data_IF_262016179581
#
_entry.id   IF_262016179581
#
_cell.length_a   1.000
_cell.length_b   1.000
_cell.length_c   1.000
_cell.angle_alpha   90.00
_cell.angle_beta   90.00
_cell.angle_gamma   90.00
#
_symmetry.space_group_name_H-M   'P 1'
#
loop_
_entity.id
_entity.type
_entity.pdbx_description
1 polymer ?
#
# COMPACT_ATOMS: atom_id res chain seq x y z
N UNK A 1 -11.35 25.10 11.52
CA UNK A 1 -10.52 24.00 11.10
C UNK A 1 -8.78 24.49 11.01
N UNK A 2 -7.84 23.74 11.70
CA UNK A 2 -6.61 24.70 10.94
C UNK A 2 -5.88 23.98 9.89
N UNK A 3 -5.57 24.81 8.60
CA UNK A 3 -4.94 23.66 7.86
C UNK A 3 -3.61 24.58 7.19
N UNK A 4 -2.86 23.55 6.81
CA UNK A 4 -1.31 23.95 6.47
C UNK A 4 -0.48 23.66 4.83
N UNK A 5 -0.58 24.72 4.31
CA UNK A 5 -0.35 24.83 2.74
C UNK A 5 1.28 25.17 2.59
N UNK A 6 2.00 24.39 2.19
CA UNK A 6 3.19 24.33 1.46
C UNK A 6 3.59 24.37 0.66
N UNK A 7 4.25 25.86 -0.38
CA UNK A 7 4.98 26.13 -1.42
C UNK A 7 5.94 25.62 -1.18
N UNK A 8 6.29 24.64 -2.30
CA UNK A 8 7.66 24.15 -3.00
C UNK A 8 7.71 23.97 -4.29
N UNK A 9 9.04 24.04 -4.97
CA UNK A 9 9.40 24.25 -6.03
C UNK A 9 10.70 25.19 -6.24
N UNK A 10 11.39 24.86 -7.38
CA UNK A 10 13.09 26.08 -7.60
C UNK A 10 12.52 27.31 -7.18
N UNK A 11 13.83 28.06 -7.10
CA UNK A 11 14.09 29.69 -7.18
C UNK A 11 13.91 29.95 -8.10
N UNK A 12 12.51 30.94 -7.75
CA UNK A 12 12.04 31.92 -9.30
C UNK A 12 10.73 31.64 -9.38
N UNK A 13 10.35 30.35 -9.23
CA UNK A 13 9.07 29.76 -9.39
C UNK A 13 7.72 30.26 -9.13
N UNK A 14 8.05 31.54 -8.63
CA UNK A 14 6.90 32.39 -8.17
C UNK A 14 5.80 31.82 -7.05
N UNK A 15 6.37 31.47 -5.94
CA UNK A 15 6.11 30.68 -4.72
C UNK A 15 5.20 31.65 -3.78
N UNK A 16 6.19 32.73 -3.53
CA UNK A 16 5.68 33.79 -2.89
C UNK A 16 4.54 34.62 -3.70
N UNK A 17 4.78 35.13 -4.86
CA UNK A 17 3.55 35.88 -5.46
C UNK A 17 2.43 34.78 -5.38
N UNK A 18 3.12 33.61 -5.61
CA UNK A 18 1.24 32.75 -5.73
C UNK A 18 0.63 32.86 -4.78
N UNK A 19 1.30 32.91 -3.09
CA UNK A 19 0.92 33.06 -1.93
C UNK A 19 -0.13 34.60 -2.14
N UNK A 20 0.42 35.79 -2.76
CA UNK A 20 0.16 37.15 -2.73
C UNK A 20 -1.05 37.34 -3.06
N UNK A 21 -0.93 36.17 -4.77
CA UNK A 21 -2.21 35.61 -5.54
C UNK A 21 -2.77 35.48 -4.36
N UNK A 22 -3.23 34.51 -4.38
CA UNK A 22 -3.88 33.67 -3.44
C UNK A 22 -4.74 34.56 -2.17
N UNK A 23 -4.24 35.72 -1.39
CA UNK A 23 -4.55 36.57 -0.49
C UNK A 23 -4.79 37.84 -0.84
N UNK A 24 -4.85 37.97 -2.40
CA UNK A 24 -5.37 39.01 -2.94
C UNK A 24 -4.82 40.27 -3.19
N UNK A 25 -3.60 40.07 -2.80
CA UNK A 25 -2.09 41.25 -2.70
C UNK A 25 -1.82 41.46 -4.08
N UNK A 26 -1.27 43.14 -4.51
CA UNK A 26 -0.60 43.71 -5.22
C UNK A 26 0.33 42.77 -6.08
N UNK A 27 0.60 42.45 -7.46
CA UNK A 27 1.28 41.60 -7.73
C UNK A 27 3.24 43.09 -7.70
N UNK A 28 3.88 42.16 -7.32
CA UNK A 28 5.60 43.27 -7.60
C UNK A 28 6.50 42.69 -8.38
N UNK A 29 7.01 43.39 -8.89
CA UNK A 29 7.55 43.18 -10.56
C UNK A 29 9.06 42.96 -9.83
N UNK A 30 9.68 43.66 -8.54
CA UNK A 30 10.70 43.33 -8.13
C UNK A 30 11.13 41.86 -7.71
N UNK A 31 12.13 41.07 -8.09
CA UNK A 31 12.57 39.94 -7.03
C UNK A 31 13.07 40.09 -5.94
N UNK A 32 12.29 39.39 -4.99
CA UNK A 32 13.05 39.35 -3.87
C UNK A 32 13.40 37.50 -3.25
N UNK A 33 14.50 37.16 -3.31
CA UNK A 33 14.31 35.53 -3.03
C UNK A 33 14.09 35.38 -1.49
N UNK A 34 12.89 34.23 -1.26
CA UNK A 34 12.26 33.83 0.17
C UNK A 34 14.14 33.61 0.66
N UNK A 35 14.69 33.66 2.17
CA UNK A 35 15.35 33.49 2.51
C UNK A 35 14.78 32.27 4.01
N UNK A 36 15.33 31.21 3.87
CA UNK A 36 14.99 29.82 4.47
C UNK A 36 13.28 29.35 4.05
N UNK A 37 12.48 30.33 4.77
CA UNK A 37 10.83 29.96 5.55
C UNK A 37 10.25 30.90 5.32
N UNK A 38 9.27 31.19 5.28
CA UNK A 38 8.39 32.44 5.76
C UNK A 38 6.94 31.87 6.11
N UNK A 39 6.29 31.98 6.90
CA UNK A 39 5.50 31.70 7.53
C UNK A 39 4.24 33.01 7.94
N UNK A 40 3.07 32.87 7.86
CA UNK A 40 2.31 33.84 7.07
C UNK A 40 0.29 32.58 7.36
N UNK A 41 -0.35 33.41 8.88
CA UNK A 41 -1.42 32.61 9.25
C UNK A 41 -2.20 33.50 8.75
N UNK A 42 -3.28 33.37 8.12
CA UNK A 42 -4.82 33.90 7.30
C UNK A 42 -5.65 33.44 7.91
N UNK A 43 -6.75 33.84 8.36
CA UNK A 43 -8.24 33.59 8.99
C UNK A 43 -8.89 33.66 7.32
N UNK A 44 -9.99 32.23 7.22
CA UNK A 44 -11.01 32.53 5.83
C UNK A 44 -12.33 32.34 7.02
N UNK A 45 -12.50 33.32 6.82
CA UNK A 45 -14.03 33.94 7.40
C UNK A 45 -14.28 32.57 8.54
N UNK A 46 -15.55 32.37 8.64
CA UNK A 46 -15.77 31.12 9.94
C UNK A 46 -15.23 29.60 9.75
N UNK A 47 -14.71 29.05 8.60
CA UNK A 47 -14.14 28.06 8.87
C UNK A 47 -13.45 27.98 8.95
N UNK A 48 -12.27 28.74 9.31
CA UNK A 48 -10.89 28.79 9.92
C UNK A 48 -9.75 29.40 9.79
N UNK A 49 -8.19 29.05 10.07
CA UNK A 49 -6.99 29.42 9.88
C UNK A 49 -6.22 28.30 8.66
N UNK A 50 -5.78 29.67 8.01
CA UNK A 50 -4.57 28.50 6.24
C UNK A 50 -3.36 29.22 6.97
N UNK A 51 -2.54 28.26 7.11
CA UNK A 51 -1.14 28.53 7.66
C UNK A 51 -0.27 28.37 6.20
N UNK A 52 0.02 29.42 5.40
CA UNK A 52 1.43 29.39 4.06
C UNK A 52 2.58 29.14 4.72
N UNK A 53 3.46 28.11 3.96
CA UNK A 53 4.84 28.40 4.18
C UNK A 53 5.81 28.15 3.23
N UNK A 54 6.19 29.94 3.17
CA UNK A 54 6.71 29.95 1.71
C UNK A 54 8.40 28.91 2.11
N UNK A 55 8.67 28.30 1.64
CA UNK A 55 9.83 27.64 1.49
C UNK A 55 10.98 28.09 0.56
N UNK A 56 12.61 28.88 0.98
CA UNK A 56 12.89 28.54 -0.57
C UNK A 56 13.18 27.42 -1.15
N UNK A 57 13.32 28.37 -2.78
CA UNK A 57 13.84 27.12 -3.97
C UNK A 57 15.07 27.26 -3.64
N UNK A 58 15.97 27.97 -2.89
CA UNK A 58 17.49 27.88 -3.35
C UNK A 58 17.88 26.40 -2.81
N UNK A 59 18.23 25.90 -3.83
CA UNK A 59 19.67 24.37 -3.67
C UNK A 59 20.24 24.92 -2.32
N UNK A 60 21.30 25.72 -2.03
CA UNK A 60 21.86 26.23 -0.69
C UNK A 60 21.14 25.99 0.51
N UNK A 61 19.52 25.91 0.90
CA UNK A 61 18.88 25.95 1.55
C UNK A 61 17.71 24.11 1.35
N UNK A 62 18.78 23.32 0.91
CA UNK A 62 18.19 22.03 0.81
C UNK A 62 18.22 21.06 1.96
N UNK A 63 19.77 21.32 3.18
CA UNK A 63 19.69 20.99 3.89
C UNK A 63 18.49 21.47 5.00
N UNK A 64 18.21 22.59 5.49
CA UNK A 64 17.10 23.00 6.08
C UNK A 64 15.54 22.72 5.45
N UNK A 65 14.95 22.51 4.05
CA UNK A 65 14.04 21.65 3.24
C UNK A 65 13.91 20.02 3.53
N UNK A 66 15.25 19.40 3.70
CA UNK A 66 15.36 18.34 4.29
C UNK A 66 14.85 18.10 5.95
N UNK A 67 15.62 18.89 6.28
CA UNK A 67 15.22 18.84 7.67
C UNK A 67 13.74 19.32 7.92
N UNK A 68 13.07 20.01 7.32
CA UNK A 68 11.58 20.43 7.60
C UNK A 68 10.73 19.22 7.17
N UNK A 69 11.46 18.57 6.11
CA UNK A 69 10.04 17.24 5.16
C UNK A 69 10.68 16.41 6.17
N UNK A 70 11.28 16.24 7.03
CA UNK A 70 11.47 14.71 7.84
C UNK A 70 11.04 14.93 9.49
N UNK A 71 10.72 16.61 10.46
CA UNK A 71 10.35 16.67 10.94
C UNK A 71 9.27 17.27 11.65
N UNK A 72 8.33 17.76 10.51
CA UNK A 72 7.05 18.40 10.71
C UNK A 72 6.20 17.21 9.87
N UNK A 73 5.37 16.65 11.43
CA UNK A 73 4.71 15.87 11.31
C UNK A 73 3.26 16.01 10.27
N UNK A 74 2.97 17.06 9.70
CA UNK A 74 2.00 17.39 9.06
C UNK A 74 1.90 18.33 8.15
N UNK A 75 1.72 18.43 7.26
CA UNK A 75 0.98 19.10 5.82
C UNK A 75 0.15 18.57 5.44
N UNK A 76 -0.86 19.32 5.16
CA UNK A 76 -2.25 19.21 4.53
C UNK A 76 -2.23 19.34 2.90
N UNK A 77 -1.82 20.35 2.42
CA UNK A 77 -1.76 20.57 1.21
C UNK A 77 -0.19 21.05 0.64
N UNK A 78 0.21 20.73 -0.44
CA UNK A 78 1.49 21.57 -1.12
C UNK A 78 1.00 21.37 -2.39
N UNK A 79 1.54 23.04 -2.55
CA UNK A 79 2.06 23.54 -3.80
C UNK A 79 3.12 23.29 -4.45
N UNK A 80 3.03 22.37 -5.68
CA UNK A 80 4.22 22.56 -6.17
C UNK A 80 4.61 23.48 -7.21
N UNK A 81 4.97 24.26 -7.48
CA UNK A 81 5.13 25.40 -8.13
C UNK A 81 6.36 25.24 -9.88
N UNK A 82 5.77 25.83 -10.43
CA UNK A 82 6.73 25.24 -11.63
C UNK A 82 6.52 26.53 -12.71
N UNK A 83 7.99 27.46 -13.25
CA UNK A 83 7.58 28.66 -13.97
C UNK A 83 7.45 28.21 -15.71
N UNK A 84 5.74 28.42 -15.54
CA UNK A 84 5.62 27.92 -17.01
C UNK A 84 6.58 28.73 -18.05
N UNK A 85 7.41 29.34 -18.42
CA UNK A 85 7.55 30.11 -18.80
C UNK A 85 9.37 29.94 -19.46
N UNK A 86 9.64 28.41 -18.48
CA UNK A 86 10.65 28.39 -18.66
C UNK A 86 10.80 26.39 -19.41
N UNK A 87 11.90 26.22 -19.07
CA UNK A 87 12.24 24.78 -19.65
C UNK A 87 11.72 24.20 -18.57
N UNK A 88 11.01 22.54 -18.03
CA UNK A 88 10.79 22.03 -16.93
C UNK A 88 11.56 20.54 -17.47
N UNK A 89 12.49 20.79 -15.75
CA UNK A 89 13.04 19.06 -15.91
C UNK A 89 12.15 18.08 -15.48
N UNK A 90 12.20 17.70 -16.52
CA UNK A 90 10.71 16.60 -16.28
C UNK A 90 11.06 15.14 -14.95
N UNK A 91 12.21 14.87 -15.44
CA UNK A 91 12.80 13.71 -14.57
C UNK A 91 12.80 14.36 -12.96
N UNK A 92 12.99 15.46 -13.06
CA UNK A 92 13.78 16.17 -11.72
C UNK A 92 12.55 16.53 -10.52
N UNK A 93 11.58 16.91 -11.38
CA UNK A 93 10.58 17.21 -10.98
C UNK A 93 9.72 15.95 -10.82
N UNK A 94 9.57 15.08 -11.38
CA UNK A 94 9.39 14.04 -10.78
C UNK A 94 9.14 12.96 -10.04
N UNK A 95 10.86 12.94 -9.91
CA UNK A 95 11.19 12.63 -8.60
C UNK A 95 11.10 13.09 -7.21
N UNK A 96 11.18 14.40 -7.61
CA UNK A 96 10.60 15.44 -5.84
C UNK A 96 9.28 15.41 -5.31
N UNK A 97 8.27 14.88 -6.89
CA UNK A 97 6.66 14.95 -6.68
C UNK A 97 6.58 13.60 -6.09
N UNK A 98 7.26 12.50 -6.67
CA UNK A 98 7.43 11.31 -5.82
C UNK A 98 8.08 10.79 -4.58
N UNK A 99 8.91 11.86 -4.35
CA UNK A 99 9.33 11.65 -2.67
C UNK A 99 8.01 12.39 -1.72
N UNK A 100 7.48 13.18 -2.19
CA UNK A 100 6.46 13.89 -1.28
C UNK A 100 5.29 13.22 -1.34
N UNK A 101 4.71 12.38 -2.05
CA UNK A 101 3.75 11.53 -2.11
C UNK A 101 4.21 10.58 -1.19
N UNK A 102 5.68 9.74 -1.22
CA UNK A 102 6.27 8.97 -0.25
C UNK A 102 6.11 9.50 0.86
N UNK A 103 6.78 10.75 1.40
CA UNK A 103 6.90 11.06 2.76
C UNK A 103 5.79 11.55 3.55
N UNK A 104 4.29 11.70 2.59
CA UNK A 104 3.86 12.38 2.79
C UNK A 104 2.35 11.77 1.96
N UNK A 105 1.90 10.52 2.61
CA UNK A 105 1.10 10.14 1.75
C UNK A 105 -0.24 10.10 2.19
N UNK A 106 -0.20 11.07 2.83
CA UNK A 106 -1.68 11.64 3.27
C UNK A 106 -2.05 13.36 3.17
N UNK A 107 -0.95 13.60 2.23
CA UNK A 107 -1.29 15.05 1.85
C UNK A 107 -1.56 15.42 0.45
N UNK A 108 -2.52 16.71 -0.10
CA UNK A 108 -2.66 16.42 -1.25
C UNK A 108 -1.67 17.39 -1.99
N UNK A 109 -1.27 16.80 -3.16
CA UNK A 109 -0.41 17.77 -4.02
C UNK A 109 -0.78 18.37 -5.00
N UNK A 110 -0.59 19.39 -5.59
CA UNK A 110 -1.00 20.57 -6.36
C UNK A 110 0.14 21.03 -7.26
N UNK A 111 0.06 20.99 -8.15
CA UNK A 111 0.90 21.01 -9.40
C UNK A 111 0.55 22.56 -9.65
N UNK A 112 1.29 24.03 -9.59
CA UNK A 112 0.97 25.35 -10.08
C UNK A 112 1.89 25.67 -11.09
N UNK A 113 1.08 25.67 -12.35
CA UNK A 113 1.89 26.02 -13.60
C UNK A 113 1.60 28.02 -13.47
N UNK A 114 2.98 28.48 -13.05
CA UNK A 114 3.15 29.55 -12.85
C UNK A 114 3.01 31.01 -14.22
N UNK A 115 3.20 32.19 -14.23
CA UNK A 115 3.53 33.04 -15.40
C UNK A 115 3.06 32.37 -16.32
N UNK A 116 1.53 31.71 -16.44
CA UNK A 116 0.87 31.36 -17.57
C UNK A 116 1.12 32.83 -18.45
N UNK A 117 0.78 33.79 -17.99
CA UNK A 117 0.91 35.44 -19.08
C UNK A 117 2.14 35.12 -20.14
N UNK A 118 3.13 34.31 -19.73
CA UNK A 118 4.42 34.75 -20.44
C UNK A 118 4.33 33.61 -21.43
N UNK A 119 3.45 32.79 -21.69
CA UNK A 119 3.01 31.69 -22.51
C UNK A 119 1.81 31.91 -23.50
N UNK A 120 0.98 33.18 -22.98
CA UNK A 120 0.23 34.01 -23.79
C UNK A 120 0.96 34.63 -24.55
N UNK A 121 2.30 35.29 -24.09
CA UNK A 121 3.10 36.31 -25.30
C UNK A 121 3.20 35.45 -26.35
N UNK A 122 3.69 34.36 -26.47
CA UNK A 122 4.32 33.53 -26.96
C UNK A 122 3.48 32.89 -28.01
N UNK A 123 1.81 32.73 -27.72
CA UNK A 123 1.37 31.82 -28.86
C UNK A 123 -0.25 32.67 -29.13
N UNK A 124 -0.10 33.39 -29.93
CA UNK A 124 -1.32 33.76 -30.71
C UNK A 124 -2.65 33.25 -31.03
N UNK A 125 -3.35 32.37 -30.59
CA UNK A 125 -4.03 31.30 -31.05
C UNK A 125 -4.28 30.86 -29.40
N UNK A 126 -5.67 31.01 -28.72
CA UNK A 126 -6.33 30.47 -27.85
C UNK A 126 -5.90 29.18 -27.73
N UNK A 127 -6.19 28.49 -28.85
CA UNK A 127 -6.64 27.01 -28.46
C UNK A 127 -4.88 26.11 -28.49
N UNK A 128 -3.99 27.02 -28.85
CA UNK A 128 -2.56 26.96 -28.75
C UNK A 128 -2.20 26.79 -27.49
N UNK A 129 -1.92 27.44 -27.34
CA UNK A 129 -2.34 27.71 -25.87
C UNK A 129 -2.73 26.99 -24.91
N UNK A 130 -4.20 26.78 -24.76
CA UNK A 130 -4.09 25.54 -24.01
C UNK A 130 -3.38 24.21 -23.71
N UNK A 131 -3.42 23.98 -25.85
CA UNK A 131 -2.50 22.55 -25.93
C UNK A 131 -0.66 22.79 -24.99
N UNK A 132 -0.50 24.06 -25.26
CA UNK A 132 1.23 24.32 -24.76
C UNK A 132 1.10 23.96 -22.95
N UNK A 133 0.29 24.76 -22.66
CA UNK A 133 0.02 24.34 -20.99
C UNK A 133 0.02 22.65 -21.08
N UNK A 134 -1.01 22.36 -21.14
CA UNK A 134 -1.11 21.34 -21.32
C UNK A 134 -0.37 20.20 -21.50
N UNK A 135 0.64 20.20 -22.61
CA UNK A 135 1.71 19.76 -23.25
C UNK A 135 2.82 19.36 -21.96
N UNK A 136 3.22 20.78 -21.17
CA UNK A 136 4.06 20.84 -20.03
C UNK A 136 3.55 19.88 -18.64
N UNK A 137 2.71 20.30 -18.88
CA UNK A 137 1.86 19.90 -17.18
C UNK A 137 1.46 18.20 -17.44
N UNK A 138 0.89 17.39 -18.35
CA UNK A 138 1.10 16.36 -18.79
C UNK A 138 2.01 15.62 -17.97
N UNK A 139 3.62 15.44 -18.37
CA UNK A 139 4.36 14.54 -17.57
C UNK A 139 4.00 14.44 -16.21
N UNK A 140 3.36 15.16 -15.21
CA UNK A 140 3.46 15.25 -13.73
C UNK A 140 2.23 14.71 -12.99
N UNK A 141 0.73 14.53 -13.97
CA UNK A 141 0.08 14.65 -13.58
C UNK A 141 -0.76 13.07 -12.63
N UNK A 142 0.52 11.91 -12.83
CA UNK A 142 0.16 10.67 -12.18
C UNK A 142 0.64 10.94 -11.15
N UNK A 143 1.80 12.01 -10.51
CA UNK A 143 1.97 11.95 -9.53
C UNK A 143 1.17 13.07 -8.17
N UNK A 144 0.21 13.91 -8.89
CA UNK A 144 -0.02 15.15 -8.29
C UNK A 144 -2.11 14.79 -7.96
N UNK A 145 -2.61 15.42 -7.58
CA UNK A 145 -4.22 15.01 -7.29
C UNK A 145 -4.51 16.45 -7.61
N UNK A 146 -3.82 17.20 -8.39
CA UNK A 146 -4.81 18.57 -8.97
C UNK A 146 -3.76 19.46 -9.75
N UNK A 147 -3.92 20.11 -11.06
CA UNK A 147 -3.65 20.84 -11.48
C UNK A 147 -4.11 22.55 -11.75
N UNK A 148 -2.98 23.33 -11.50
CA UNK A 148 -3.65 24.19 -11.41
C UNK A 148 -2.83 25.41 -12.47
N UNK A 149 -3.35 26.70 -13.18
CA UNK A 149 -2.31 27.77 -13.33
C UNK A 149 -2.55 28.97 -13.42
N UNK A 150 -1.73 29.61 -13.68
CA UNK A 150 -1.46 31.08 -12.70
C UNK A 150 -0.72 32.26 -13.56
N UNK A 151 -0.96 33.67 -13.08
CA UNK A 151 -0.26 34.48 -13.70
C UNK A 151 -0.70 35.29 -12.33
N UNK A 152 0.33 35.89 -11.45
CA UNK A 152 0.47 36.79 -10.32
C UNK A 152 0.32 38.26 -11.12
N UNK A 153 1.39 38.30 -12.10
CA UNK A 153 1.16 39.71 -12.89
C UNK A 153 -0.18 40.21 -13.84
N UNK A 154 -1.59 39.56 -13.74
CA UNK A 154 -2.36 39.48 -14.53
C UNK A 154 -3.73 38.90 -13.73
N UNK A 155 -3.51 38.75 -12.20
CA UNK A 155 -4.00 38.52 -11.00
C UNK A 155 -5.27 37.42 -11.52
N UNK A 156 -4.95 36.34 -12.35
CA UNK A 156 -5.46 35.21 -12.38
C UNK A 156 -4.95 33.97 -12.15
N UNK A 157 -5.85 33.36 -11.47
CA UNK A 157 -5.73 32.03 -11.39
C UNK A 157 -7.29 30.96 -11.74
N UNK A 158 -6.88 29.85 -12.10
CA UNK A 158 -7.80 29.02 -13.09
C UNK A 158 -8.85 28.35 -11.85
N UNK A 159 -8.59 28.14 -10.54
CA UNK A 159 -9.96 28.14 -9.29
C UNK A 159 -9.52 29.85 -8.65
N UNK A 160 -10.64 30.52 -9.83
CA UNK A 160 -10.86 31.85 -9.36
C UNK A 160 -10.51 32.15 -8.02
N UNK A 161 -10.84 31.87 -6.90
CA UNK A 161 -11.04 32.02 -5.35
C UNK A 161 -10.38 30.97 -4.68
N UNK A 162 -9.94 31.58 -3.90
CA UNK A 162 -9.67 30.88 -2.51
C UNK A 162 -10.05 29.78 -1.52
N UNK A 163 -11.95 30.28 -1.60
CA UNK A 163 -12.43 29.04 -1.52
C UNK A 163 -13.06 28.23 -2.31
N UNK A 164 -12.70 28.62 -3.57
CA UNK A 164 -13.02 27.18 -4.74
C UNK A 164 -11.99 25.78 -4.76
N UNK A 165 -10.61 27.22 -4.30
CA UNK A 165 -9.39 25.88 -4.14
C UNK A 165 -9.75 24.79 -3.03
N UNK A 166 -10.08 25.24 -1.51
CA UNK A 166 -11.04 24.65 -0.58
C UNK A 166 -11.66 23.36 -0.88
N UNK A 167 -12.65 24.21 -2.11
CA UNK A 167 -14.05 23.47 -2.10
C UNK A 167 -12.84 22.00 -3.25
N UNK A 168 -11.68 22.03 -3.92
CA UNK A 168 -11.20 21.45 -4.80
C UNK A 168 -10.51 20.62 -3.45
N UNK A 169 -9.92 20.97 -3.02
CA UNK A 169 -9.07 20.16 -1.71
C UNK A 169 -9.79 19.09 -1.07
N UNK A 170 -10.90 19.72 -0.44
CA UNK A 170 -12.33 18.81 -0.14
C UNK A 170 -12.49 17.81 -0.97
N UNK A 171 -13.04 17.66 -2.04
CA UNK A 171 -13.21 16.90 -2.98
C UNK A 171 -12.33 15.73 -3.16
N UNK A 172 -11.01 16.25 -3.36
CA UNK A 172 -9.95 15.25 -3.04
C UNK A 172 -9.54 14.11 -1.95
N UNK A 173 -10.24 15.07 -0.59
CA UNK A 173 -9.96 14.02 0.80
C UNK A 173 -10.69 12.59 0.80
N UNK A 174 -11.83 12.15 0.06
CA UNK A 174 -12.41 11.00 -0.03
C UNK A 174 -11.63 9.82 -0.51
N UNK A 175 -10.83 10.21 -1.74
CA UNK A 175 -9.93 9.48 -2.89
C UNK A 175 -8.91 9.02 -1.30
N UNK A 176 -8.22 10.22 -0.98
CA UNK A 176 -7.17 9.57 0.20
C UNK A 176 -7.20 8.81 1.53
N UNK A 177 -8.77 9.56 1.86
CA UNK A 177 -8.95 8.46 2.76
C UNK A 177 -9.19 7.22 2.33
N UNK A 178 -9.99 6.62 1.14
CA UNK A 178 -9.96 5.47 0.87
C UNK A 178 -8.39 4.86 0.48
N UNK A 179 -7.45 5.58 0.11
CA UNK A 179 -6.45 4.85 -0.24
C UNK A 179 -5.55 4.86 1.32
N UNK A 180 -5.69 5.53 1.86
CA UNK A 180 -5.30 5.62 3.45
C UNK A 180 -5.94 4.28 4.75
N UNK A 181 -7.08 3.67 4.15
CA UNK A 181 -7.73 2.77 4.90
C UNK A 181 -7.36 1.35 4.23
N UNK A 182 -6.79 1.97 2.84
CA UNK A 182 -6.46 0.52 1.71
C UNK A 182 -5.23 0.22 2.75
N UNK A 183 -4.07 1.06 2.47
CA UNK A 183 -2.64 1.58 3.55
C UNK A 183 -2.65 0.38 4.57
N UNK A 184 -3.23 0.82 5.55
CA UNK A 184 -4.05 0.57 6.66
C UNK A 184 -3.94 -0.82 7.07
N UNK A 185 -5.34 -1.38 5.68
CA UNK A 185 -5.98 -3.10 6.07
C UNK A 185 -4.65 -3.74 5.82
N UNK A 186 -3.65 -3.14 4.89
CA UNK A 186 -2.71 -3.62 4.12
C UNK A 186 -1.24 -3.87 5.02
N UNK A 187 -0.98 -3.53 5.95
CA UNK A 187 -0.40 -2.98 7.07
C UNK A 187 -0.46 -4.01 8.19
N UNK A 188 -1.63 -4.03 8.70
CA UNK A 188 -2.87 -4.26 9.90
C UNK A 188 -2.77 -6.40 9.24
N UNK A 189 -2.50 -6.48 8.17
CA UNK A 189 -2.65 -7.94 7.58
C UNK A 189 -1.19 -8.48 7.40
N UNK A 190 -0.01 -7.73 6.92
CA UNK A 190 1.13 -8.21 7.01
C UNK A 190 1.39 -7.82 8.83
N UNK A 191 1.54 -7.39 9.06
CA UNK A 191 1.28 -7.69 10.73
C UNK A 191 1.09 -8.90 11.07
N UNK A 192 -0.09 -9.07 11.18
CA UNK A 192 -1.23 -10.50 11.56
C UNK A 192 -0.04 -11.57 10.84
N UNK A 193 0.05 -11.64 9.74
CA UNK A 193 0.79 -13.00 9.20
C UNK A 193 2.31 -13.18 9.71
N UNK A 194 3.17 -12.11 10.17
CA UNK A 194 4.06 -12.10 10.60
C UNK A 194 4.04 -12.56 12.32
N UNK A 195 3.21 -12.13 12.86
CA UNK A 195 2.48 -12.57 14.45
C UNK A 195 2.46 -14.50 14.13
N UNK A 196 1.92 -14.86 13.02
CA UNK A 196 1.70 -16.04 13.06
C UNK A 196 2.80 -16.65 12.66
N UNK A 197 3.45 -16.40 11.17
CA UNK A 197 4.89 -17.10 11.60
C UNK A 197 5.69 -17.17 12.25
N UNK A 198 5.68 -15.87 13.86
CA UNK A 198 6.94 -16.32 14.43
C UNK A 198 6.34 -16.81 15.97
N UNK A 199 4.51 -17.07 16.06
CA UNK A 199 3.91 -17.89 17.13
C UNK A 199 4.80 -19.02 16.94
N UNK A 200 5.32 -19.35 18.36
CA UNK A 200 6.08 -20.25 19.12
C UNK A 200 5.22 -21.56 18.62
N UNK A 201 3.82 -21.95 18.30
CA UNK A 201 3.23 -23.07 18.03
C UNK A 201 3.57 -23.99 17.11
N UNK A 202 4.30 -23.24 15.85
CA UNK A 202 4.52 -23.77 15.03
C UNK A 202 6.32 -23.92 14.77
N UNK A 203 6.88 -24.85 13.99
CA UNK A 203 8.37 -24.58 13.92
C UNK A 203 8.25 -23.86 12.85
N UNK A 204 9.97 -22.73 12.75
CA UNK A 204 10.68 -22.25 12.03
C UNK A 204 10.55 -22.72 10.62
N UNK A 205 10.35 -24.30 10.24
CA UNK A 205 10.56 -24.61 9.04
C UNK A 205 9.14 -24.67 8.12
N UNK A 206 8.08 -24.21 8.65
CA UNK A 206 7.27 -23.53 7.95
C UNK A 206 7.12 -22.26 7.40
N UNK A 207 7.73 -21.09 8.15
CA UNK A 207 7.82 -20.25 8.03
C UNK A 207 8.69 -19.67 6.72
N UNK A 208 10.07 -20.38 6.90
CA UNK A 208 10.97 -20.99 6.01
C UNK A 208 10.37 -21.37 4.43
N UNK A 209 9.26 -22.29 4.66
CA UNK A 209 9.07 -22.92 3.57
C UNK A 209 7.76 -21.74 2.85
N UNK A 210 7.05 -21.28 3.12
CA UNK A 210 6.37 -20.26 2.90
C UNK A 210 6.51 -19.14 2.69
N UNK A 211 7.57 -18.27 2.79
CA UNK A 211 8.28 -17.05 2.61
C UNK A 211 9.15 -17.61 1.35
N UNK A 212 10.11 -18.83 1.20
CA UNK A 212 10.76 -19.13 0.07
C UNK A 212 9.12 -19.35 -1.06
N UNK A 213 8.44 -20.03 -1.08
CA UNK A 213 7.26 -20.62 -2.10
C UNK A 213 7.01 -19.13 -2.19
N UNK A 214 6.40 -17.92 -1.40
CA UNK A 214 5.78 -16.92 -2.15
C UNK A 214 6.96 -15.81 -3.18
N UNK A 215 8.26 -15.64 -2.26
CA UNK A 215 8.99 -15.25 -2.88
C UNK A 215 9.22 -15.83 -4.59
N UNK A 216 9.43 -17.43 -4.91
CA UNK A 216 9.10 -17.69 -6.03
C UNK A 216 8.07 -17.41 -6.91
N UNK A 217 7.24 -16.91 -6.11
CA UNK A 217 5.52 -16.79 -6.73
C UNK A 217 5.65 -14.90 -6.95
N UNK A 218 5.89 -14.19 -6.75
CA UNK A 218 5.83 -12.42 -6.35
C UNK A 218 5.18 -12.10 -7.16
N UNK A 219 5.34 -12.64 -8.86
CA UNK A 219 4.25 -11.99 -9.89
C UNK A 219 3.15 -12.45 -9.82
N UNK A 220 2.33 -13.60 -9.20
CA UNK A 220 0.75 -14.09 -8.96
C UNK A 220 0.52 -13.31 -7.60
N UNK A 221 -1.05 -13.35 -7.82
CA UNK A 221 -2.12 -12.70 -7.07
C UNK A 221 -2.09 -13.30 -5.43
N UNK A 222 -2.34 -13.08 -4.45
CA UNK A 222 -1.73 -13.46 -3.17
C UNK A 222 -2.48 -14.41 -3.17
N UNK A 223 -4.04 -14.70 -3.31
CA UNK A 223 -4.69 -16.18 -3.28
C UNK A 223 -4.00 -16.75 -4.23
N UNK A 224 -3.48 -16.67 -5.26
CA UNK A 224 -2.22 -17.89 -5.94
C UNK A 224 -1.10 -18.29 -5.29
N UNK A 225 -0.44 -16.97 -4.66
CA UNK A 225 0.65 -17.21 -3.91
C UNK A 225 0.60 -18.37 -2.48
N UNK A 226 -1.01 -18.12 -2.00
CA UNK A 226 -1.16 -18.58 -0.84
C UNK A 226 -1.55 -20.46 -0.99
N UNK A 227 -2.39 -20.16 -2.27
CA UNK A 227 -2.65 -21.45 -2.88
C UNK A 227 -1.29 -22.13 -2.84
N UNK A 228 0.13 -21.76 -3.40
CA UNK A 228 1.02 -22.56 -3.77
C UNK A 228 2.06 -23.09 -2.54
N UNK A 229 2.01 -21.70 -1.61
CA UNK A 229 2.70 -22.43 -0.37
C UNK A 229 1.40 -23.33 0.28
N UNK A 230 0.47 -23.20 0.21
CA UNK A 230 -0.21 -24.35 0.96
C UNK A 230 0.04 -25.38 0.41
N UNK A 231 0.24 -26.07 -0.92
CA UNK A 231 0.69 -27.10 -1.65
C UNK A 231 1.99 -27.44 -1.17
N UNK A 232 2.75 -26.37 -1.10
CA UNK A 232 4.50 -26.81 -0.73
C UNK A 232 4.60 -27.15 0.64
N UNK A 233 3.80 -26.45 1.55
CA UNK A 233 3.41 -26.78 2.96
C UNK A 233 2.62 -28.45 3.12
N UNK A 234 1.86 -29.00 2.36
CA UNK A 234 1.37 -30.39 2.45
C UNK A 234 2.26 -31.18 1.37
N UNK A 235 2.63 -30.83 0.23
CA UNK A 235 4.31 -31.77 -0.03
C UNK A 235 5.12 -31.72 1.08
N UNK A 236 5.85 -31.07 1.74
CA UNK A 236 6.16 -30.90 2.78
C UNK A 236 6.00 -32.36 4.26
N UNK A 237 4.80 -32.44 4.39
CA UNK A 237 4.39 -33.21 5.47
C UNK A 237 4.55 -34.61 4.70
N UNK A 238 4.13 -34.48 3.65
CA UNK A 238 4.39 -36.04 2.74
C UNK A 238 5.64 -36.52 2.71
N UNK A 239 7.21 -35.88 2.57
CA UNK A 239 8.54 -35.67 2.08
C UNK A 239 8.89 -36.41 3.85
N UNK A 240 8.11 -36.72 4.85
CA UNK A 240 8.03 -37.23 6.38
C UNK A 240 8.62 -38.96 5.73
N UNK A 241 9.71 -39.05 4.96
CA UNK A 241 9.77 -40.55 5.23
C UNK A 241 10.00 -41.22 6.34
N UNK A 242 10.01 -42.28 6.85
CA UNK A 242 10.35 -42.86 8.40
C UNK A 242 11.70 -43.57 7.86
N UNK A 243 12.12 -43.58 7.06
CA UNK A 243 13.44 -44.67 6.66
C UNK A 243 14.80 -43.66 7.19
N UNK A 244 14.93 -41.68 7.09
CA UNK A 244 15.77 -41.21 7.22
C UNK A 244 16.00 -40.83 8.79
N UNK A 245 15.32 -41.61 9.51
CA UNK A 245 15.28 -41.39 11.02
C UNK A 245 16.24 -42.13 11.92
N UNK A 246 17.64 -42.18 11.82
CA UNK A 246 18.60 -42.81 12.71
C UNK A 246 18.03 -42.47 14.45
N UNK A 247 17.10 -41.75 14.70
CA UNK A 247 16.84 -40.96 15.77
C UNK A 247 15.30 -41.11 16.50
N UNK A 248 14.45 -41.98 16.41
CA UNK A 248 13.55 -42.21 16.83
C UNK A 248 13.36 -43.89 17.71
N UNK A 249 12.91 -43.56 18.61
CA UNK A 249 12.56 -44.68 19.51
C UNK A 249 11.70 -45.69 19.59
N UNK A 250 11.87 -46.87 19.66
CA UNK A 250 11.07 -48.12 19.44
C UNK A 250 9.93 -48.23 20.19
N UNK A 251 9.20 -47.17 21.28
CA UNK A 251 7.96 -46.96 21.70
C UNK A 251 7.07 -46.13 20.50
N UNK A 252 7.84 -45.55 19.58
CA UNK A 252 6.76 -45.02 18.14
C UNK A 252 6.40 -45.78 17.34
N UNK A 253 6.80 -46.93 17.31
CA UNK A 253 6.33 -48.00 16.46
C UNK A 253 4.95 -48.27 16.26
N UNK A 254 4.45 -48.46 17.79
CA UNK A 254 3.24 -48.64 17.20
C UNK A 254 2.01 -47.96 17.17
N UNK A 255 2.13 -46.83 17.38
CA UNK A 255 1.60 -45.09 16.50
C UNK A 255 1.67 -45.25 15.67
N UNK A 256 2.79 -45.98 14.82
CA UNK A 256 3.04 -45.45 13.21
C UNK A 256 2.28 -45.88 12.62
N UNK A 257 1.48 -46.84 12.46
CA UNK A 257 0.30 -47.83 11.35
C UNK A 257 -0.64 -46.74 11.01
N UNK A 258 -1.00 -45.55 11.81
CA UNK A 258 -2.04 -44.61 11.57
C UNK A 258 -1.84 -43.50 10.79
N UNK A 259 -0.69 -43.26 11.22
CA UNK A 259 0.51 -42.14 10.72
C UNK A 259 0.78 -42.43 8.77
N UNK A 260 0.86 -44.06 8.67
CA UNK A 260 1.12 -43.97 7.12
C UNK A 260 0.33 -43.98 6.64
N UNK A 261 -1.30 -43.47 6.73
CA UNK A 261 -2.59 -43.41 5.45
C UNK A 261 -2.82 -41.73 5.08
N UNK A 262 -2.66 -41.08 6.13
CA UNK A 262 -2.61 -39.50 5.87
C UNK A 262 -1.39 -39.58 4.65
N UNK A 263 -0.46 -39.62 4.80
CA UNK A 263 0.83 -39.17 4.34
C UNK A 263 0.88 -39.63 2.64
N UNK A 264 0.10 -41.02 2.34
CA UNK A 264 0.18 -41.17 1.24
C UNK A 264 -1.61 -41.14 0.80
N UNK A 265 -2.52 -40.69 1.48
CA UNK A 265 -3.66 -40.22 1.05
C UNK A 265 -3.65 -38.40 0.64
N UNK A 266 -2.82 -37.76 1.41
CA UNK A 266 -2.17 -36.28 0.78
C UNK A 266 -1.59 -36.06 -0.36
N UNK A 267 -0.66 -37.28 -0.43
CA UNK A 267 0.21 -37.38 -1.59
C UNK A 267 -0.76 -37.42 -3.13
N UNK A 268 -1.49 -39.11 -2.61
CA UNK A 268 -2.48 -39.04 -3.97
C UNK A 268 -3.55 -38.02 -4.06
N UNK A 269 -3.96 -36.93 -3.16
CA UNK A 269 -4.95 -36.05 -3.49
C UNK A 269 -4.54 -35.25 -4.32
N UNK A 270 -2.78 -34.46 -3.63
CA UNK A 270 -2.66 -33.71 -4.68
C UNK A 270 -2.38 -33.95 -5.81
N UNK A 271 -1.65 -35.11 -6.14
CA UNK A 271 -1.04 -35.74 -7.60
C UNK A 271 -2.96 -35.43 -7.97
N UNK A 272 -3.56 -35.97 -7.79
CA UNK A 272 -5.42 -35.84 -8.40
C UNK A 272 -5.96 -34.37 -8.78
N UNK A 273 -5.89 -33.32 -7.75
CA UNK A 273 -5.96 -32.33 -7.61
C UNK A 273 -4.99 -31.68 -8.86
N UNK A 274 -4.05 -31.87 -9.20
CA UNK A 274 -3.09 -30.95 -9.77
C UNK A 274 -3.35 -31.22 -11.38
N UNK A 275 -3.73 -32.34 -11.42
CA UNK A 275 -3.92 -33.00 -12.61
C UNK A 275 -5.24 -32.79 -13.47
N UNK A 276 -6.49 -32.46 -12.07
CA UNK A 276 -7.82 -32.08 -12.90
C UNK A 276 -7.70 -30.83 -13.81
N UNK A 277 -8.54 -31.08 -14.47
CA UNK A 277 -8.85 -29.69 -15.66
C UNK A 277 -9.85 -29.34 -14.80
N UNK A 278 -9.99 -27.83 -14.72
CA UNK A 278 -10.42 -26.67 -14.29
C UNK A 278 -10.33 -26.66 -12.58
N UNK A 279 -9.16 -26.93 -12.04
CA UNK A 279 -8.75 -26.98 -10.81
C UNK A 279 -8.89 -25.59 -10.19
N UNK A 280 -9.33 -24.68 -8.92
CA UNK A 280 -9.48 -23.78 -8.47
C UNK A 280 -7.77 -23.64 -7.89
N UNK A 281 -7.60 -22.47 -7.86
CA UNK A 281 -6.07 -22.15 -7.32
C UNK A 281 -6.07 -21.14 -6.18
N UNK A 282 -6.92 -21.33 -5.46
CA UNK A 282 -7.39 -20.97 -4.16
C UNK A 282 -6.82 -21.96 -2.89
N UNK A 283 -6.75 -21.06 -1.72
CA UNK A 283 -6.79 -22.02 -0.41
C UNK A 283 -8.09 -22.86 0.20
N UNK A 284 -9.37 -22.16 0.02
CA UNK A 284 -10.26 -22.54 0.26
C UNK A 284 -11.19 -24.01 -0.96
N UNK A 285 -11.34 -23.88 -2.00
CA UNK A 285 -10.81 -25.02 -2.60
C UNK A 285 -10.05 -26.06 -2.97
N UNK A 286 -8.85 -25.82 -2.21
CA UNK A 286 -8.27 -26.69 -2.25
C UNK A 286 -8.43 -27.26 -0.48
N UNK A 287 -8.92 -27.16 0.46
CA UNK A 287 -9.02 -27.64 1.75
C UNK A 287 -10.22 -28.05 1.68
N UNK A 288 -11.30 -27.78 0.60
CA UNK A 288 -12.74 -27.99 0.96
C UNK A 288 -12.65 -29.57 0.30
N UNK A 289 -11.83 -29.75 -0.86
CA UNK A 289 -11.53 -30.93 -1.42
C UNK A 289 -10.71 -31.81 -0.66
N UNK A 290 -9.73 -31.07 0.20
CA UNK A 290 -8.47 -32.22 0.77
C UNK A 290 -10.25 -32.89 2.01
N UNK A 291 -10.68 -31.85 2.49
CA UNK A 291 -11.91 -32.76 3.65
C UNK A 291 -12.24 -33.44 3.09
N UNK A 292 -12.78 -33.71 1.78
CA UNK A 292 -13.95 -34.45 1.19
C UNK A 292 -12.88 -35.58 1.14
N UNK A 293 -11.20 -35.68 0.92
CA UNK A 293 -10.75 -37.26 0.68
C UNK A 293 -10.73 -37.59 2.07
N UNK A 294 -10.20 -36.65 3.18
CA UNK A 294 -10.54 -37.02 4.45
C UNK A 294 -11.25 -37.38 5.44
N UNK A 295 -12.38 -37.21 5.00
CA UNK A 295 -13.84 -37.81 5.33
C UNK A 295 -13.85 -39.41 5.64
N UNK A 296 -13.91 -39.46 7.40
CA UNK A 296 -13.98 -40.42 8.25
C UNK A 296 -12.58 -40.90 8.77
N UNK A 297 -11.75 -40.51 8.30
CA UNK A 297 -10.14 -40.38 8.50
C UNK A 297 -9.65 -39.46 9.76
N UNK A 298 -9.72 -40.03 11.55
CA UNK A 298 -9.68 -39.13 12.33
C UNK A 298 -8.42 -38.47 12.15
N UNK A 299 -8.14 -37.10 12.51
CA UNK A 299 -6.60 -35.93 12.58
C UNK A 299 -6.55 -36.18 14.01
N UNK A 300 -5.13 -36.58 14.20
CA UNK A 300 -4.64 -36.28 15.77
C UNK A 300 -4.52 -34.72 15.81
N UNK A 301 -4.97 -33.95 16.89
CA UNK A 301 -4.86 -32.46 16.78
C UNK A 301 -3.85 -32.35 16.94
N UNK A 302 -3.02 -33.38 18.06
CA UNK A 302 -1.45 -32.83 18.26
C UNK A 302 -0.42 -33.15 17.24
N UNK A 303 -0.80 -33.18 16.24
CA UNK A 303 0.05 -34.14 14.89
C UNK A 303 -0.10 -33.43 13.65
N UNK A 304 1.41 -33.80 13.34
CA UNK A 304 1.88 -33.01 12.28
C UNK A 304 1.28 -32.18 11.25
N UNK A 305 0.05 -33.04 10.53
CA UNK A 305 -1.07 -32.63 9.46
C UNK A 305 -1.43 -31.89 10.16
N UNK A 306 -2.16 -31.66 11.67
CA UNK A 306 -3.47 -30.75 11.93
C UNK A 306 -2.71 -29.25 11.97
N UNK A 307 -1.19 -29.35 12.49
CA UNK A 307 -0.55 -28.00 12.84
C UNK A 307 -0.15 -27.35 11.60
N UNK A 308 0.19 -28.02 10.20
CA UNK A 308 0.49 -27.17 8.99
C UNK A 308 -0.83 -27.23 8.64
N UNK A 309 -2.59 -27.86 9.00
CA UNK A 309 -3.70 -27.38 8.57
C UNK A 309 -3.80 -25.60 9.09
N UNK A 310 -3.90 -25.79 10.44
CA UNK A 310 -4.27 -24.78 11.78
C UNK A 310 -3.23 -23.69 11.38
N UNK A 311 -1.94 -23.61 10.76
CA UNK A 311 -1.29 -22.81 10.05
C UNK A 311 -1.85 -22.29 8.66
N UNK A 312 -1.49 -22.82 7.66
CA UNK A 312 -2.58 -22.53 6.90
C UNK A 312 -3.59 -21.56 6.87
N UNK A 313 -4.47 -21.80 7.39
CA UNK A 313 -5.81 -21.68 8.05
C UNK A 313 -5.72 -20.05 8.64
N UNK A 314 -5.06 -19.87 9.59
CA UNK A 314 -4.88 -18.85 10.10
C UNK A 314 -4.14 -17.56 9.16
N UNK A 315 -3.17 -18.30 8.39
CA UNK A 315 -2.54 -17.12 7.46
C UNK A 315 -3.37 -16.74 6.46
N UNK A 316 -4.22 -17.62 6.10
CA UNK A 316 -5.00 -17.51 4.83
C UNK A 316 -6.83 -17.04 5.18
N UNK A 317 -6.77 -16.91 6.80
CA UNK A 317 -8.32 -16.30 7.41
C UNK A 317 -9.39 -17.61 6.22
N UNK A 318 -8.69 -18.74 6.08
CA UNK A 318 -9.71 -19.82 5.51
C UNK A 318 -10.58 -19.82 6.37
N UNK A 319 -12.24 -20.04 5.99
CA UNK A 319 -12.98 -20.13 7.29
C UNK A 319 -13.89 -21.98 6.76
N UNK A 320 -13.31 -22.11 5.25
CA UNK A 320 -14.13 -23.46 4.49
C UNK A 320 -14.00 -24.86 4.86
N UNK A 321 -13.29 -24.80 5.99
CA UNK A 321 -13.33 -25.89 6.69
C UNK A 321 -12.89 -25.65 8.50
N UNK A 322 -13.48 -26.51 9.14
CA UNK A 322 -13.18 -26.82 10.37
C UNK A 322 -12.30 -27.54 10.71
N UNK A 323 -10.70 -27.63 10.60
CA UNK A 323 -10.52 -28.68 11.25
C UNK A 323 -10.00 -28.71 12.87
N UNK A 324 -11.22 -29.21 13.42
CA UNK A 324 -11.24 -28.79 15.34
C UNK A 324 -12.76 -29.99 15.66
N UNK A 325 -12.44 -29.66 16.60
CA UNK A 325 -13.47 -30.74 17.39
C UNK A 325 -14.67 -31.52 17.51
N UNK A 326 -15.60 -30.85 16.22
CA UNK A 326 -16.39 -31.65 15.13
C UNK A 326 -15.93 -32.88 13.84
N UNK A 327 -14.70 -33.00 14.03
CA UNK A 327 -14.15 -33.96 13.35
C UNK A 327 -13.73 -35.15 14.36
N UNK A 328 -13.99 -35.10 15.05
CA UNK A 328 -14.04 -35.93 16.71
C UNK A 328 -15.11 -36.36 17.27
N UNK A 329 -16.42 -35.74 17.30
CA UNK A 329 -17.55 -36.27 17.06
C UNK A 329 -18.04 -36.99 16.43
N UNK A 330 -17.11 -37.88 15.17
CA UNK A 330 -18.08 -38.99 14.39
C UNK A 330 -16.66 -40.72 14.84
N UNK A 331 -16.32 -40.59 16.31
CA UNK A 331 -15.92 -41.82 16.64
C UNK A 331 -16.48 -41.64 17.77
N UNK A 332 -17.27 -43.00 17.35
CA UNK A 332 -18.42 -43.00 18.39
C UNK A 332 -18.35 -43.25 19.78
N UNK A 333 -19.03 -42.99 20.53
CA UNK A 333 -19.31 -43.65 21.91
C UNK A 333 -19.87 -44.78 22.06
N UNK A 334 -19.08 -45.54 22.00
CA UNK A 334 -19.19 -47.08 22.94
C UNK A 334 -18.64 -47.32 23.93
N UNK A 335 -19.69 -46.37 24.97
CA UNK A 335 -18.99 -46.45 26.26
C UNK A 335 -20.04 -47.94 26.22
N UNK A 336 -19.47 -49.00 26.58
CA UNK A 336 -20.35 -50.53 27.40
C UNK A 336 -20.46 -50.03 29.22
N UNK A 337 -21.41 -50.72 29.29
CA UNK A 337 -21.69 -49.93 31.02
C UNK A 337 -21.31 -51.72 31.73
N UNK A 338 -20.74 -51.25 33.14
CA UNK A 338 -19.91 -52.35 33.32
C UNK A 338 -21.29 -53.00 33.81
N UNK A 339 -21.28 -54.26 34.24
CA UNK A 339 -21.92 -54.88 34.94
C UNK A 339 -21.64 -55.43 35.83
#
# INVERSE_FOLDING_TARGET
MKMKFVMKGEQGSGKTTFIDLLLGRKFEKKYQATLGLSLETVKVNNEGKVEFWDMSGDPSDSQLTTWYDKHHEKTDVFFYCVDLSQHLNTTDINKKLSQLKESYPDAIIILVGTKVDKLKETTTIKAEFKAAVQKKLEPFKENVHETLITSAKDGYISCKTLPNLLTIIENSKPKLDEQKAERQRQEEEKQRRDEIHNDSKYPNSYKSIWKKTENQHSELTQSKQDYHCTVQLLRDYCKTNPSDSILFSKVKLMFSFKLRNHTTTIRQFLQEYERSSGREENVDALLKALSKKLKGQPIDVEGSLYRRLDYIQKLTQSTSVAFGEKFAENVGRTINPPY
#
